data_IF_910366801531
#
_entry.id   IF_910366801531
#
_cell.length_a   1.000
_cell.length_b   1.000
_cell.length_c   1.000
_cell.angle_alpha   90.00
_cell.angle_beta   90.00
_cell.angle_gamma   90.00
#
_symmetry.space_group_name_H-M   'P 1'
#
loop_
_entity.id
_entity.type
_entity.pdbx_description
1 polymer ?
#
# COMPACT_ATOMS: atom_id res chain seq x y z
N UNK A 1 35.11 20.20 -30.89
CA UNK A 1 35.16 19.22 -29.69
C UNK A 1 34.70 20.89 -28.70
N UNK A 2 35.14 21.74 -27.92
CA UNK A 2 34.39 23.00 -27.32
C UNK A 2 33.04 23.13 -27.63
N UNK A 3 32.60 23.37 -28.60
CA UNK A 3 31.53 23.84 -29.52
C UNK A 3 30.62 22.88 -29.01
N UNK A 4 31.01 21.62 -29.16
CA UNK A 4 29.42 20.46 -28.62
C UNK A 4 29.31 20.63 -27.08
N UNK A 5 30.45 20.65 -26.31
CA UNK A 5 30.43 20.93 -24.94
C UNK A 5 29.30 21.95 -24.79
N UNK A 6 30.00 22.86 -25.09
CA UNK A 6 28.86 24.62 -24.60
C UNK A 6 26.84 24.29 -25.09
N UNK A 7 26.90 23.36 -26.33
CA UNK A 7 25.49 23.14 -26.68
C UNK A 7 24.86 22.01 -25.59
N UNK A 8 25.84 20.83 -25.28
CA UNK A 8 25.23 20.10 -24.54
C UNK A 8 24.71 20.55 -22.77
N UNK A 9 25.97 21.20 -22.37
CA UNK A 9 25.43 21.88 -21.35
C UNK A 9 24.43 23.02 -21.45
N UNK A 10 23.82 23.73 -22.19
CA UNK A 10 22.61 24.93 -22.27
C UNK A 10 21.30 23.38 -22.44
N UNK A 11 21.92 22.31 -23.02
CA UNK A 11 20.39 21.44 -23.14
C UNK A 11 20.34 21.31 -21.41
N UNK A 12 21.04 20.41 -20.94
CA UNK A 12 21.09 20.02 -19.63
C UNK A 12 20.42 20.88 -18.98
N UNK A 13 20.64 21.97 -18.94
CA UNK A 13 20.35 23.50 -18.31
C UNK A 13 19.29 23.83 -18.40
N UNK A 14 18.22 23.61 -19.76
CA UNK A 14 17.41 24.27 -19.75
C UNK A 14 16.37 23.00 -19.48
N UNK A 15 17.24 21.59 -19.60
CA UNK A 15 16.14 20.13 -18.81
C UNK A 15 15.94 20.26 -17.53
N UNK A 16 16.81 20.54 -16.38
CA UNK A 16 16.86 21.33 -15.24
C UNK A 16 16.04 22.00 -15.12
N UNK A 17 16.05 23.48 -15.74
CA UNK A 17 15.11 24.18 -15.18
C UNK A 17 13.27 24.06 -15.69
N UNK A 18 13.59 23.07 -16.80
CA UNK A 18 12.08 22.66 -17.10
C UNK A 18 11.82 21.41 -16.02
N UNK A 19 12.17 20.71 -15.65
CA UNK A 19 11.94 19.34 -14.30
C UNK A 19 11.97 20.73 -13.13
N UNK A 20 12.30 21.36 -12.88
CA UNK A 20 11.99 22.36 -11.27
C UNK A 20 10.82 23.24 -11.55
N UNK A 21 10.52 23.68 -12.81
CA UNK A 21 9.19 24.21 -13.06
C UNK A 21 8.03 23.51 -12.92
N UNK A 22 8.48 22.23 -13.27
CA UNK A 22 7.32 20.97 -13.34
C UNK A 22 7.43 20.66 -12.10
N UNK A 23 8.33 20.33 -11.12
CA UNK A 23 8.17 20.23 -9.60
C UNK A 23 6.91 21.23 -8.68
N UNK A 24 8.09 22.56 -9.16
CA UNK A 24 7.37 23.60 -8.33
C UNK A 24 5.65 23.44 -9.11
N UNK A 25 5.14 23.60 -9.95
CA UNK A 25 4.11 23.09 -10.59
C UNK A 25 3.31 22.38 -10.03
N UNK A 26 3.83 21.09 -9.82
CA UNK A 26 2.97 19.77 -9.11
C UNK A 26 3.15 20.41 -7.44
N UNK A 27 4.05 21.27 -6.79
CA UNK A 27 3.93 21.43 -5.69
C UNK A 27 3.02 22.54 -5.36
N UNK A 28 3.12 23.46 -6.42
CA UNK A 28 1.76 24.71 -6.12
C UNK A 28 -0.11 23.41 -6.21
N UNK A 29 -0.36 22.91 -7.24
CA UNK A 29 -1.02 22.07 -7.63
C UNK A 29 -1.09 21.30 -6.28
N UNK A 30 -0.49 20.35 -5.65
CA UNK A 30 -0.49 19.50 -4.14
C UNK A 30 -1.57 20.50 -3.49
N UNK A 31 -0.98 21.89 -3.03
CA UNK A 31 -1.26 22.63 -2.05
C UNK A 31 -3.13 23.30 -2.32
N UNK A 32 -2.72 23.41 -3.60
CA UNK A 32 -4.34 23.99 -3.72
C UNK A 32 -5.43 22.83 -3.95
N UNK A 33 -4.70 21.53 -3.97
CA UNK A 33 -5.73 20.22 -3.63
C UNK A 33 -5.83 19.86 -2.49
N UNK A 34 -4.84 20.12 -1.62
CA UNK A 34 -5.04 19.57 -0.07
C UNK A 34 -5.64 20.61 0.16
N UNK A 35 -5.83 21.79 0.05
CA UNK A 35 -6.33 22.92 1.21
C UNK A 35 -8.32 22.32 0.69
N UNK A 36 -8.41 22.31 -0.90
CA UNK A 36 -9.87 22.19 -1.32
C UNK A 36 -10.42 20.86 -0.81
N UNK A 37 -10.06 20.05 -1.02
CA UNK A 37 -10.19 18.25 -1.40
C UNK A 37 -9.95 17.44 0.10
N UNK A 38 -9.09 17.52 0.68
CA UNK A 38 -8.75 17.39 2.14
C UNK A 38 -7.65 15.56 1.34
N UNK A 39 -6.77 15.94 -0.16
CA UNK A 39 -6.09 15.12 -0.24
C UNK A 39 -4.48 15.63 0.13
N UNK A 40 -3.92 13.88 0.56
CA UNK A 40 -2.33 14.23 0.68
C UNK A 40 -1.65 13.09 -0.60
N UNK A 41 -0.53 13.70 0.03
CA UNK A 41 0.58 12.60 -0.74
C UNK A 41 0.20 10.95 -0.15
N UNK A 42 0.27 10.47 -0.72
CA UNK A 42 0.34 8.90 -0.08
C UNK A 42 1.29 8.46 1.01
N UNK A 43 2.57 9.00 0.65
CA UNK A 43 3.38 9.36 1.89
C UNK A 43 3.96 10.83 1.83
N UNK A 44 3.66 11.01 3.30
CA UNK A 44 4.09 12.42 3.68
C UNK A 44 5.75 13.09 3.40
N UNK A 45 6.42 12.25 2.95
CA UNK A 45 7.96 12.10 2.88
C UNK A 45 8.56 12.98 1.59
N UNK A 46 7.11 12.54 0.56
CA UNK A 46 7.35 13.19 -1.00
C UNK A 46 6.88 14.61 -0.82
N UNK A 47 6.61 15.50 -0.31
CA UNK A 47 6.20 16.95 0.24
C UNK A 47 7.64 17.02 -0.18
N UNK A 48 8.40 17.08 0.82
CA UNK A 48 9.85 17.28 1.38
C UNK A 48 10.78 17.08 0.08
N UNK A 49 10.80 15.56 -0.52
CA UNK A 49 11.45 14.94 -1.48
C UNK A 49 11.47 15.72 -2.49
N UNK A 50 10.11 16.27 -3.48
CA UNK A 50 9.71 16.75 -4.16
C UNK A 50 10.51 17.70 -4.38
N UNK A 51 10.47 18.80 -3.48
CA UNK A 51 10.58 20.02 -2.95
C UNK A 51 12.31 20.25 -2.79
N UNK A 52 12.84 19.08 -2.39
CA UNK A 52 14.27 19.53 -2.51
C UNK A 52 14.65 18.63 -3.72
N UNK A 53 14.54 18.23 -4.50
CA UNK A 53 14.30 17.86 -6.24
C UNK A 53 14.27 19.43 -6.49
N UNK A 54 13.43 19.54 -6.71
CA UNK A 54 12.67 20.98 -7.74
C UNK A 54 14.40 21.92 -6.85
N UNK A 55 14.41 22.14 -5.67
CA UNK A 55 16.22 23.04 -5.54
C UNK A 55 16.86 22.89 -5.81
N UNK A 56 17.24 21.53 -6.05
CA UNK A 56 19.01 21.12 -7.10
C UNK A 56 18.55 21.42 -8.41
N UNK A 57 17.69 20.93 -8.77
CA UNK A 57 17.28 20.71 -10.03
C UNK A 57 17.47 22.41 -10.58
N UNK A 58 16.71 23.59 -10.12
CA UNK A 58 16.82 24.96 -10.07
C UNK A 58 18.07 25.46 -9.78
N UNK A 59 18.54 25.35 -8.90
CA UNK A 59 20.39 25.34 -8.26
C UNK A 59 20.70 24.96 -9.16
N UNK A 60 21.26 24.20 -9.99
CA UNK A 60 21.96 23.70 -11.17
C UNK A 60 21.72 24.26 -12.59
N UNK A 61 20.59 24.40 -12.83
CA UNK A 61 20.26 24.94 -13.97
C UNK A 61 20.40 26.55 -14.17
N UNK A 62 20.52 27.23 -12.67
CA UNK A 62 20.93 28.68 -12.41
C UNK A 62 22.34 28.35 -13.23
N UNK A 63 23.41 27.17 -12.51
CA UNK A 63 24.44 27.61 -12.38
C UNK A 63 25.47 27.42 -13.84
N UNK A 64 24.82 26.38 -14.70
CA UNK A 64 24.65 26.39 -15.57
C UNK A 64 24.47 26.91 -17.03
N UNK A 65 23.22 27.57 -17.22
CA UNK A 65 22.98 28.72 -18.13
C UNK A 65 23.20 30.31 -17.73
N UNK A 66 23.51 30.43 -16.33
CA UNK A 66 23.62 31.86 -15.97
C UNK A 66 25.18 32.01 -16.37
N UNK A 67 26.10 33.42 -16.95
CA UNK A 67 27.02 33.48 -16.38
C UNK A 67 27.45 34.47 -14.86
N UNK A 68 27.74 33.28 -13.66
CA UNK A 68 27.39 33.72 -12.32
C UNK A 68 28.91 34.31 -11.87
N UNK A 69 29.39 35.70 -11.12
CA UNK A 69 30.72 35.43 -10.67
C UNK A 69 30.78 34.56 -9.79
N UNK A 70 32.26 35.15 -9.31
CA UNK A 70 32.55 33.92 -7.59
C UNK A 70 31.97 34.25 -6.57
N UNK A 71 31.02 35.05 -6.43
CA UNK A 71 30.83 35.70 -5.10
C UNK A 71 29.47 35.37 -5.22
N UNK A 72 28.80 35.59 -6.20
CA UNK A 72 27.05 34.70 -6.44
C UNK A 72 27.09 33.47 -6.46
N UNK A 73 28.23 32.77 -7.04
CA UNK A 73 28.09 31.08 -6.91
C UNK A 73 28.11 30.86 -5.59
N UNK A 74 28.76 31.18 -4.86
CA UNK A 74 29.20 31.15 -3.42
C UNK A 74 28.09 31.14 -2.73
N UNK A 75 27.45 32.72 -2.85
CA UNK A 75 25.99 32.75 -2.08
C UNK A 75 24.92 32.22 -2.28
N UNK A 76 24.62 31.92 -3.78
CA UNK A 76 23.88 31.20 -4.45
C UNK A 76 23.57 29.08 -4.02
N UNK A 77 25.13 29.06 -3.99
CA UNK A 77 24.92 27.91 -3.32
C UNK A 77 25.22 27.39 -1.29
N UNK A 78 25.08 28.43 -0.96
CA UNK A 78 25.20 28.47 0.37
C UNK A 78 23.55 28.67 0.73
N UNK A 79 22.69 29.55 0.23
CA UNK A 79 21.27 29.54 0.54
C UNK A 79 20.31 28.73 -0.11
N UNK A 80 20.71 27.85 -0.95
CA UNK A 80 20.40 26.47 -1.86
C UNK A 80 20.77 25.29 -0.46
N UNK A 81 21.88 25.11 0.11
CA UNK A 81 22.25 24.60 0.92
C UNK A 81 21.33 24.66 2.29
N UNK A 82 21.43 25.50 2.73
CA UNK A 82 20.28 26.00 3.38
C UNK A 82 18.79 25.98 3.61
N UNK A 83 17.92 26.53 2.60
CA UNK A 83 16.88 25.51 2.50
C UNK A 83 16.74 24.22 2.22
N UNK A 84 17.98 23.39 1.53
CA UNK A 84 17.72 22.07 1.65
C UNK A 84 17.71 21.10 3.26
N UNK A 85 18.89 22.19 3.71
CA UNK A 85 19.08 21.77 5.17
C UNK A 85 17.61 21.56 5.86
N UNK A 86 17.14 22.56 5.60
CA UNK A 86 15.67 23.08 6.30
C UNK A 86 14.66 21.84 5.86
N UNK A 87 14.59 21.45 4.74
CA UNK A 87 13.70 20.49 3.97
C UNK A 87 13.82 19.28 4.69
N UNK A 88 15.14 19.01 4.44
CA UNK A 88 15.59 17.40 5.57
C UNK A 88 15.10 17.69 7.08
N UNK A 89 15.70 18.22 7.51
CA UNK A 89 15.25 18.39 9.38
C UNK A 89 13.29 18.33 9.42
N UNK A 90 12.85 19.51 8.53
CA UNK A 90 11.36 19.13 8.08
C UNK A 90 10.88 17.89 7.96
N UNK A 91 11.46 17.25 7.38
CA UNK A 91 11.11 15.84 6.62
C UNK A 91 11.49 14.83 7.77
N UNK A 92 12.61 14.79 8.81
CA UNK A 92 12.84 14.16 9.77
C UNK A 92 12.05 14.18 11.13
N UNK A 93 11.23 15.59 11.06
CA UNK A 93 10.39 15.91 12.03
C UNK A 93 9.02 15.38 11.93
N UNK A 94 8.39 15.47 10.43
CA UNK A 94 7.13 14.76 9.91
C UNK A 94 7.19 13.42 10.17
N UNK A 95 8.04 12.91 9.85
CA UNK A 95 8.66 11.11 9.93
C UNK A 95 8.34 10.65 11.27
N UNK A 96 8.95 11.38 12.60
CA UNK A 96 8.84 11.41 13.79
C UNK A 96 7.48 11.24 14.49
N UNK A 97 6.71 12.19 13.75
CA UNK A 97 5.38 12.48 14.16
C UNK A 97 4.37 11.29 13.13
N UNK A 98 4.62 11.12 12.23
CA UNK A 98 3.85 10.16 11.30
C UNK A 98 4.89 9.33 10.83
N UNK A 99 4.51 7.87 11.34
CA UNK A 99 4.91 6.44 10.26
C UNK A 99 4.09 6.77 9.48
N UNK A 100 4.93 6.72 8.13
CA UNK A 100 4.53 6.05 6.72
C UNK A 100 4.83 4.80 6.24
N UNK A 101 3.84 3.97 6.71
CA UNK A 101 3.56 2.66 5.78
C UNK A 101 3.18 2.68 4.38
N UNK A 102 3.95 2.52 3.56
CA UNK A 102 3.62 2.11 1.94
C UNK A 102 4.19 1.11 1.39
N UNK A 103 3.80 0.12 0.44
CA UNK A 103 3.63 -0.57 -0.10
C UNK A 103 3.23 -0.55 -1.39
N UNK A 104 3.84 -0.97 -2.63
CA UNK A 104 3.42 -1.00 -3.89
C UNK A 104 3.14 -2.55 -4.24
N UNK A 105 1.72 -2.75 -5.20
CA UNK A 105 1.53 -3.60 -5.53
C UNK A 105 2.29 -4.87 -6.28
N UNK A 106 2.18 -5.74 -6.49
CA UNK A 106 3.58 -6.93 -7.55
C UNK A 106 2.98 -6.01 -8.81
N UNK A 107 1.89 -5.23 -9.47
CA UNK A 107 2.04 -5.19 -10.32
C UNK A 107 1.77 -3.85 -10.65
N UNK A 108 2.41 -2.88 -9.71
CA UNK A 108 2.43 -1.62 -9.77
C UNK A 108 1.40 -0.83 -9.87
N UNK A 109 0.38 -1.22 -9.68
CA UNK A 109 -1.66 -0.17 -10.48
C UNK A 109 -1.94 0.20 -8.81
N UNK A 110 -1.88 -0.50 -7.67
CA UNK A 110 -2.12 -0.39 -6.34
C UNK A 110 -0.45 0.03 -5.48
N UNK A 111 -1.34 1.17 -4.34
CA UNK A 111 -0.51 1.42 -3.23
C UNK A 111 -1.08 1.43 -1.94
N UNK A 112 -0.66 0.83 -1.11
CA UNK A 112 -1.05 0.90 0.08
C UNK A 112 -0.26 1.31 1.10
N UNK A 113 -1.24 2.79 1.51
CA UNK A 113 -0.77 3.54 2.70
C UNK A 113 -1.82 3.78 3.86
N UNK A 114 -0.63 3.81 4.57
CA UNK A 114 -1.24 3.71 6.32
C UNK A 114 -0.33 5.01 7.20
N UNK A 115 -1.30 5.72 7.55
CA UNK A 115 -0.26 6.55 8.33
C UNK A 115 -0.77 6.67 9.81
N UNK A 116 0.10 6.22 10.67
CA UNK A 116 0.15 6.59 12.12
C UNK A 116 0.79 7.69 12.43
N UNK A 117 0.35 7.93 13.46
CA UNK A 117 0.45 9.18 14.40
C UNK A 117 1.25 8.44 16.09
N UNK A 118 2.30 8.59 15.87
CA UNK A 118 3.88 8.03 16.60
C UNK A 118 3.40 8.36 17.97
N UNK A 119 2.89 9.38 18.63
CA UNK A 119 2.60 9.47 19.78
C UNK A 119 1.33 8.80 20.25
N UNK A 120 0.11 8.69 19.47
CA UNK A 120 -1.02 7.51 20.26
C UNK A 120 -1.24 6.41 19.44
N UNK A 121 -0.63 6.05 19.01
CA UNK A 121 -0.53 4.79 17.74
C UNK A 121 -1.84 4.63 17.12
N UNK A 122 -2.61 6.12 16.58
CA UNK A 122 -3.43 6.33 15.46
C UNK A 122 -3.20 5.86 14.11
N UNK A 123 -3.51 4.94 13.58
CA UNK A 123 -3.50 4.42 12.12
C UNK A 123 -4.18 4.90 11.85
N UNK A 124 -4.40 5.41 10.28
CA UNK A 124 -5.06 5.78 9.30
C UNK A 124 -5.08 5.09 7.45
N UNK A 125 -5.79 4.56 7.28
CA UNK A 125 -5.51 3.71 5.92
C UNK A 125 -5.99 4.81 4.67
N UNK A 126 -5.07 5.57 3.64
CA UNK A 126 -5.19 6.07 2.72
C UNK A 126 -5.20 5.06 1.75
N UNK A 127 -6.80 5.66 0.67
CA UNK A 127 -6.82 4.77 -0.46
C UNK A 127 -6.02 6.05 -1.74
N UNK A 128 -5.39 5.45 -2.38
CA UNK A 128 -4.95 5.93 -3.83
C UNK A 128 -6.29 6.28 -4.83
N UNK A 129 -6.18 7.51 -5.45
CA UNK A 129 -7.22 7.59 -6.68
C UNK A 129 -6.68 8.45 -7.41
N UNK A 130 -5.11 8.93 -7.89
CA UNK A 130 -4.26 9.31 -8.62
C UNK A 130 -3.40 9.24 -8.68
N UNK A 131 -2.36 7.98 -8.51
CA UNK A 131 -1.39 7.85 -8.25
C UNK A 131 -0.46 8.38 -6.87
N UNK A 132 0.31 9.42 -6.98
CA UNK A 132 0.81 9.70 -5.69
C UNK A 132 0.10 10.34 -4.87
N UNK A 133 -1.55 10.18 -4.76
CA UNK A 133 -2.36 11.41 -4.12
C UNK A 133 -3.42 10.48 -3.56
N UNK A 134 -3.18 10.54 -2.36
CA UNK A 134 -4.68 9.63 -1.49
C UNK A 134 -5.46 10.56 -0.82
N UNK A 135 -6.00 9.70 -0.53
CA UNK A 135 -7.44 10.63 0.97
C UNK A 135 -7.68 9.21 1.85
N UNK A 136 -7.96 10.23 3.40
CA UNK A 136 -7.82 8.78 4.55
C UNK A 136 -9.44 8.56 4.01
N UNK A 137 -8.95 7.07 4.35
CA UNK A 137 -11.01 6.33 3.78
C UNK A 137 -11.13 5.80 5.53
N UNK A 138 -10.11 5.34 6.17
CA UNK A 138 -10.59 4.43 7.49
C UNK A 138 -10.00 4.77 8.66
N UNK A 139 -10.08 4.51 9.66
CA UNK A 139 -9.21 4.59 10.69
C UNK A 139 -8.90 2.40 11.00
N UNK A 140 -7.44 2.65 11.16
CA UNK A 140 -7.64 0.93 11.67
C UNK A 140 -8.54 0.68 13.01
N UNK A 141 -8.72 -0.25 13.56
CA UNK A 141 -10.35 -0.70 14.62
C UNK A 141 -9.04 -0.86 15.66
N UNK A 142 -8.26 -0.75 15.71
CA UNK A 142 -6.83 -0.81 17.61
C UNK A 142 -5.56 0.09 16.72
N UNK A 143 -5.59 0.51 18.11
CA UNK A 143 -4.21 1.50 18.28
C UNK A 143 -3.40 0.57 18.61
N UNK A 144 -2.20 0.96 17.62
CA UNK A 144 -0.73 0.22 17.52
C UNK A 144 0.14 0.59 18.09
N UNK A 145 1.24 -0.39 18.46
CA UNK A 145 2.41 -0.37 19.00
C UNK A 145 3.57 -0.73 18.75
N UNK A 146 3.91 -0.28 17.71
CA UNK A 146 5.43 -0.21 16.64
C UNK A 146 5.13 -1.09 15.53
N UNK A 147 5.63 -2.22 14.79
CA UNK A 147 5.86 -2.36 13.95
C UNK A 147 4.77 -2.89 12.78
N UNK A 148 4.63 -3.09 11.49
CA UNK A 148 3.67 -3.39 10.43
C UNK A 148 4.62 -4.42 9.66
N UNK A 149 3.67 -5.68 9.27
CA UNK A 149 4.28 -6.25 8.15
C UNK A 149 3.22 -6.64 7.47
N UNK A 150 3.86 -5.63 5.90
CA UNK A 150 2.83 -5.30 4.80
C UNK A 150 2.68 -7.18 3.93
N UNK A 151 2.23 -7.69 3.48
CA UNK A 151 2.21 -8.86 2.47
C UNK A 151 0.80 -8.43 1.41
N UNK A 152 1.15 -8.84 0.12
CA UNK A 152 0.51 -9.19 -0.95
C UNK A 152 0.07 -10.12 -1.35
N UNK A 153 -1.11 -10.56 -0.58
CA UNK A 153 -2.09 -11.78 -1.18
C UNK A 153 -2.46 -11.72 -2.27
N UNK A 154 -2.67 -11.01 -3.16
CA UNK A 154 -2.76 -10.90 -4.30
C UNK A 154 -2.76 -9.73 -4.73
N UNK A 155 -2.67 -9.48 -6.10
CA UNK A 155 -1.93 -8.05 -7.00
C UNK A 155 -2.79 -6.94 -6.66
N UNK A 156 -3.89 -6.75 -5.56
CA UNK A 156 -5.26 -5.52 -5.85
C UNK A 156 -5.88 -6.08 -3.90
N UNK A 157 -5.04 -7.11 -3.15
CA UNK A 157 -5.31 -7.48 -1.88
C UNK A 157 -3.95 -7.42 -0.83
N UNK A 158 -3.89 -6.55 -0.27
CA UNK A 158 -2.67 -6.30 1.03
C UNK A 158 -3.20 -6.04 2.23
N UNK A 159 -2.74 -7.47 2.61
CA UNK A 159 -2.60 -7.57 4.20
C UNK A 159 -1.88 -7.01 5.13
N UNK A 160 -2.03 -6.32 5.86
CA UNK A 160 -1.85 -5.51 7.43
C UNK A 160 -1.68 -5.94 8.41
N UNK A 161 -0.48 -6.78 8.96
CA UNK A 161 -0.36 -7.57 10.28
C UNK A 161 0.59 -6.47 11.10
N UNK A 162 -0.26 -6.34 12.41
CA UNK A 162 0.36 -5.23 13.42
C UNK A 162 -0.05 -5.78 14.64
N UNK A 163 0.84 -5.26 15.75
CA UNK A 163 0.94 -5.55 16.85
C UNK A 163 -0.35 -4.72 17.64
N UNK A 164 -1.37 -4.46 18.22
CA UNK A 164 -2.07 -3.57 18.82
C UNK A 164 -2.01 -3.67 20.49
N UNK A 165 -1.84 -2.47 20.91
CA UNK A 165 -1.37 -1.76 22.50
C UNK A 165 -1.98 -3.07 23.29
N UNK A 166 -2.89 -3.57 23.17
CA UNK A 166 -2.84 -4.80 23.97
C UNK A 166 -2.31 -5.90 23.40
N UNK A 167 -1.09 -5.37 23.45
CA UNK A 167 -0.45 -7.04 22.49
C UNK A 167 -0.98 -7.85 21.31
N UNK A 168 -2.30 -7.97 21.16
CA UNK A 168 -2.94 -8.97 20.23
C UNK A 168 -2.49 -8.63 19.03
N UNK A 169 -2.33 -9.77 18.02
CA UNK A 169 -1.86 -9.81 16.49
C UNK A 169 -3.62 -8.92 15.84
N UNK A 170 -2.94 -8.14 15.54
CA UNK A 170 -4.47 -7.55 14.52
C UNK A 170 -3.90 -7.69 12.97
N UNK A 171 -5.40 -7.73 12.53
CA UNK A 171 -4.58 -7.71 10.62
C UNK A 171 -5.59 -6.36 9.66
N UNK A 172 -5.32 -5.83 8.84
CA UNK A 172 -6.57 -5.00 8.32
C UNK A 172 -5.98 -5.35 6.64
N UNK A 173 -6.89 -5.57 5.89
CA UNK A 173 -6.54 -5.63 4.71
C UNK A 173 -7.17 -4.72 3.72
N UNK A 174 -6.16 -4.15 2.58
CA UNK A 174 -6.62 -3.05 1.94
C UNK A 174 -6.80 -3.61 0.69
N UNK A 175 -8.14 -3.77 0.11
CA UNK A 175 -8.43 -4.26 -1.25
C UNK A 175 -9.17 -3.33 -2.12
N UNK A 176 -8.62 -3.60 -3.52
CA UNK A 176 -8.57 -2.63 -4.58
C UNK A 176 -9.04 -2.58 -5.55
N UNK A 177 -9.87 -4.28 -5.74
CA UNK A 177 -10.56 -4.49 -7.05
C UNK A 177 -11.55 -5.73 -6.65
N UNK A 178 -12.26 -6.03 -7.89
CA UNK A 178 -13.40 -6.45 -7.45
C UNK A 178 -13.48 -8.36 -8.67
N UNK A 179 -13.92 -8.82 -8.14
CA UNK A 179 -14.10 -10.87 -8.51
C UNK A 179 -15.09 -10.71 -9.57
N UNK A 180 -15.68 -9.78 -9.19
CA UNK A 180 -17.31 -9.86 -10.12
C UNK A 180 -17.72 -8.89 -10.95
N UNK A 181 -18.95 -8.42 -10.93
CA UNK A 181 -19.48 -7.68 -12.27
C UNK A 181 -18.90 -6.11 -11.73
N UNK A 182 -18.54 -5.61 -10.60
CA UNK A 182 -18.43 -4.29 -10.10
C UNK A 182 -19.70 -3.87 -10.02
N UNK A 183 -20.93 -4.62 -10.16
CA UNK A 183 -22.55 -4.12 -10.30
C UNK A 183 -22.94 -4.63 -8.64
N UNK A 184 -22.71 -5.36 -8.03
CA UNK A 184 -23.07 -6.10 -7.22
C UNK A 184 -22.13 -6.11 -5.52
N UNK A 185 -22.31 -6.25 -4.69
CA UNK A 185 -21.22 -6.50 -3.49
C UNK A 185 -21.71 -7.81 -2.85
N UNK A 186 -20.99 -8.79 -2.50
CA UNK A 186 -20.72 -10.30 -2.38
C UNK A 186 -20.00 -10.55 -1.26
N UNK A 187 -20.05 -11.68 -0.56
CA UNK A 187 -19.63 -12.22 0.53
C UNK A 187 -18.41 -13.11 0.28
N UNK A 188 -17.54 -12.90 0.35
CA UNK A 188 -16.30 -13.67 0.00
C UNK A 188 -16.38 -15.14 0.65
N UNK A 189 -16.37 -15.10 2.06
CA UNK A 189 -17.01 -16.05 2.94
C UNK A 189 -17.98 -17.20 2.19
N UNK A 190 -19.30 -16.80 1.49
CA UNK A 190 -20.43 -17.44 1.06
C UNK A 190 -19.56 -17.65 -0.73
N UNK A 191 -18.96 -17.28 -1.26
CA UNK A 191 -18.51 -17.17 -2.74
C UNK A 191 -17.24 -18.34 -2.45
N UNK A 192 -16.39 -18.65 -1.96
CA UNK A 192 -15.58 -19.55 -1.49
C UNK A 192 -16.38 -20.94 -1.04
N UNK A 193 -17.71 -21.11 -0.72
CA UNK A 193 -18.19 -22.45 0.16
C UNK A 193 -17.15 -23.84 -0.85
N UNK A 194 -17.40 -24.48 -0.10
CA UNK A 194 -16.41 -25.86 -0.96
C UNK A 194 -15.34 -26.04 0.17
N UNK A 195 -14.34 -27.08 -0.23
CA UNK A 195 -13.24 -27.42 0.60
C UNK A 195 -12.28 -26.66 -0.55
N UNK A 196 -10.77 -25.87 -0.21
CA UNK A 196 -9.54 -25.80 -0.73
C UNK A 196 -8.53 -26.25 -0.31
N UNK A 197 -7.95 -26.74 -1.09
CA UNK A 197 -6.45 -27.96 -0.79
C UNK A 197 -5.60 -26.75 -1.07
N UNK A 198 -4.03 -27.35 -0.08
CA UNK A 198 -3.31 -26.93 -0.40
C UNK A 198 -1.92 -27.95 -0.11
N UNK A 199 -0.45 -27.63 -0.05
CA UNK A 199 0.55 -28.27 0.32
C UNK A 199 0.25 -28.19 2.41
N UNK A 200 -0.34 -29.55 2.49
CA UNK A 200 -0.19 -29.91 4.29
C UNK A 200 -1.68 -29.10 4.56
N UNK A 201 -2.25 -28.26 4.10
CA UNK A 201 -3.18 -26.91 4.51
C UNK A 201 -4.63 -27.27 3.94
N UNK A 202 -5.37 -27.06 4.72
CA UNK A 202 -6.80 -27.55 3.99
C UNK A 202 -7.95 -26.65 4.62
N UNK A 203 -8.78 -25.76 3.82
CA UNK A 203 -9.58 -24.60 3.99
C UNK A 203 -11.37 -25.20 3.52
N UNK A 204 -11.95 -25.76 4.88
CA UNK A 204 -13.51 -25.87 4.44
C UNK A 204 -14.17 -24.64 4.76
N UNK A 205 -14.90 -24.28 3.44
CA UNK A 205 -16.11 -23.09 4.03
C UNK A 205 -17.84 -23.62 3.84
N UNK A 206 -18.24 -23.41 4.93
CA UNK A 206 -19.59 -24.28 5.04
C UNK A 206 -20.72 -22.85 6.22
N UNK A 207 -21.62 -23.97 6.08
CA UNK A 207 -22.68 -22.84 6.96
C UNK A 207 -22.50 -22.70 8.54
N UNK A 208 -21.90 -23.85 8.96
CA UNK A 208 -20.92 -23.25 10.23
C UNK A 208 -19.75 -22.25 10.11
N UNK A 209 -19.43 -21.97 9.29
CA UNK A 209 -17.95 -21.17 9.22
C UNK A 209 -17.41 -21.44 8.45
N UNK A 210 -15.63 -21.56 8.71
CA UNK A 210 -14.64 -21.53 7.84
C UNK A 210 -13.96 -22.50 9.21
N UNK A 211 -13.67 -23.66 8.49
CA UNK A 211 -12.66 -24.97 8.86
C UNK A 211 -11.05 -24.17 8.13
N UNK A 212 -9.76 -24.04 9.20
CA UNK A 212 -8.41 -24.23 8.95
C UNK A 212 -8.19 -25.75 9.19
N UNK A 213 -7.77 -26.65 8.49
CA UNK A 213 -6.64 -27.89 8.89
C UNK A 213 -5.28 -27.35 8.27
N UNK A 214 -3.99 -27.14 9.61
CA UNK A 214 -3.03 -27.29 9.35
C UNK A 214 -2.03 -28.23 9.71
N UNK A 215 -1.48 -29.13 9.37
CA UNK A 215 -0.64 -30.01 9.60
C UNK A 215 -1.56 -31.23 10.63
N UNK A 216 -2.87 -30.87 10.39
CA UNK A 216 -3.64 -32.34 11.15
C UNK A 216 -4.22 -31.76 12.53
N UNK A 217 -4.19 -30.26 12.82
CA UNK A 217 -5.00 -29.41 13.61
C UNK A 217 -6.01 -28.70 12.67
N UNK A 218 -6.97 -29.30 13.11
CA UNK A 218 -8.34 -28.09 12.99
C UNK A 218 -8.72 -27.16 13.23
N UNK A 219 -8.71 -25.96 12.70
CA UNK A 219 -9.32 -24.79 13.81
C UNK A 219 -10.83 -24.07 13.07
N UNK A 220 -12.23 -24.27 13.97
CA UNK A 220 -13.31 -23.83 13.42
C UNK A 220 -13.32 -22.41 13.61
N UNK A 221 -14.09 -21.33 12.69
CA UNK A 221 -14.29 -19.95 12.94
C UNK A 221 -15.62 -20.05 12.53
N UNK A 222 -16.47 -19.53 13.21
CA UNK A 222 -17.62 -19.12 13.05
C UNK A 222 -17.78 -17.70 12.41
N UNK A 223 -19.41 -17.83 11.77
CA UNK A 223 -19.52 -16.40 11.33
C UNK A 223 -19.31 -15.40 11.72
N UNK A 224 -19.87 -14.97 13.09
CA UNK A 224 -19.64 -14.38 13.97
C UNK A 224 -18.11 -13.61 14.30
N UNK A 225 -17.26 -14.32 13.87
CA UNK A 225 -15.30 -14.41 14.18
C UNK A 225 -14.76 -14.12 12.95
N UNK A 226 -15.68 -13.98 12.12
CA UNK A 226 -15.16 -13.64 10.09
C UNK A 226 -15.21 -11.92 10.32
N UNK A 227 -14.07 -11.58 9.84
CA UNK A 227 -14.25 -9.99 9.30
C UNK A 227 -13.96 -9.77 7.75
N UNK A 228 -14.34 -9.50 7.17
CA UNK A 228 -14.66 -9.04 6.16
C UNK A 228 -14.49 -7.59 5.44
N UNK A 229 -13.29 -7.71 4.43
CA UNK A 229 -12.70 -6.50 3.68
C UNK A 229 -12.95 -6.32 2.43
N UNK A 230 -14.15 -5.17 2.16
CA UNK A 230 -14.21 -5.21 0.67
C UNK A 230 -14.72 -6.58 0.17
N UNK A 231 -14.74 -6.65 -1.61
CA UNK A 231 -14.94 -7.75 -1.94
C UNK A 231 -14.25 -9.20 -2.13
N UNK A 232 -12.82 -8.59 -1.78
CA UNK A 232 -11.75 -9.39 -1.89
C UNK A 232 -10.89 -10.44 -0.88
N UNK A 233 -10.90 -10.14 0.49
CA UNK A 233 -10.63 -10.94 1.82
C UNK A 233 -11.46 -10.69 3.22
N UNK A 234 -11.29 -11.81 3.73
CA UNK A 234 -11.62 -12.26 5.37
C UNK A 234 -10.67 -12.40 5.97
N UNK A 235 -11.17 -11.98 7.38
CA UNK A 235 -10.08 -11.97 8.19
C UNK A 235 -10.89 -12.73 9.36
N UNK A 236 -10.35 -14.06 9.89
CA UNK A 236 -10.41 -15.71 10.66
C UNK A 236 -9.95 -14.81 11.92
N UNK A 237 -10.62 -14.50 13.15
CA UNK A 237 -10.62 -14.37 14.47
C UNK A 237 -10.44 -15.46 15.57
N UNK A 238 -9.92 -15.46 16.32
CA UNK A 238 -9.77 -16.10 18.02
C UNK A 238 -10.53 -15.45 19.11
N UNK A 239 -10.56 -15.28 19.87
CA UNK A 239 -10.71 -13.75 20.93
C UNK A 239 -10.12 -12.78 20.94
N UNK A 240 -11.09 -12.17 19.87
CA UNK A 240 -10.39 -10.91 18.74
C UNK A 240 -9.07 -10.72 18.33
N UNK A 241 -8.15 -11.73 18.61
CA UNK A 241 -6.65 -11.56 17.75
C UNK A 241 -7.33 -12.26 16.25
N UNK A 242 -6.71 -11.87 14.99
CA UNK A 242 -6.22 -12.53 13.56
C UNK A 242 -5.33 -13.76 13.87
N UNK A 243 -5.88 -15.07 13.56
CA UNK A 243 -5.34 -15.95 12.70
C UNK A 243 -5.14 -16.10 12.09
N UNK A 244 -6.09 -16.25 10.67
CA UNK A 244 -6.09 -16.47 9.57
C UNK A 244 -6.54 -15.15 8.12
N UNK A 245 -5.91 -14.79 7.08
CA UNK A 245 -6.44 -13.87 6.32
C UNK A 245 -6.56 -15.08 5.06
N UNK A 246 -7.84 -15.01 4.63
CA UNK A 246 -8.45 -15.54 3.13
C UNK A 246 -8.50 -14.46 2.34
N UNK A 247 -7.59 -14.31 0.68
CA UNK A 247 -8.16 -13.65 -0.33
C UNK A 247 -8.45 -14.29 -1.68
N UNK A 248 -8.84 -13.51 -2.37
CA UNK A 248 -9.26 -14.08 -3.22
C UNK A 248 -8.63 -13.88 -4.46
N UNK A 249 -7.82 -15.22 -5.36
CA UNK A 249 -6.90 -14.89 -6.26
C UNK A 249 -7.35 -13.76 -7.30
N UNK A 250 -6.23 -13.65 -8.51
CA UNK A 250 -6.45 -12.64 -9.78
C UNK A 250 -7.53 -13.57 -10.82
N UNK A 251 -7.51 -15.15 -10.71
CA UNK A 251 -8.50 -15.82 -11.60
C UNK A 251 -9.51 -16.35 -11.26
N UNK A 252 -9.97 -15.93 -9.93
CA UNK A 252 -11.18 -16.44 -9.42
C UNK A 252 -11.90 -15.29 -9.86
N UNK A 253 -13.69 -16.31 -10.14
CA UNK A 253 -14.44 -15.82 -10.48
C UNK A 253 -16.24 -16.13 -9.75
N UNK A 254 -16.17 -14.72 -9.62
CA UNK A 254 -17.73 -14.43 -8.91
C UNK A 254 -18.80 -15.01 -10.04
N UNK A 255 -19.43 -15.83 -9.94
CA UNK A 255 -21.03 -16.19 -10.46
C UNK A 255 -21.72 -16.12 -9.91
N UNK A 256 -22.82 -15.35 -10.84
CA UNK A 256 -24.19 -14.72 -10.09
C UNK A 256 -24.98 -16.35 -9.41
N UNK A 257 -24.60 -16.93 -10.12
CA UNK A 257 -25.36 -18.56 -9.69
C UNK A 257 -24.87 -19.37 -9.41
N UNK A 258 -25.48 -19.96 -7.92
CA UNK A 258 -24.70 -20.67 -6.98
C UNK A 258 -24.51 -22.15 -7.27
N UNK A 259 -24.99 -22.76 -8.70
CA UNK A 259 -24.75 -24.13 -9.65
C UNK A 259 -23.45 -23.92 -10.10
N UNK A 260 -23.01 -22.95 -10.44
CA UNK A 260 -21.82 -22.75 -10.83
C UNK A 260 -20.36 -23.15 -10.44
N UNK A 261 -19.40 -24.67 -11.02
CA UNK A 261 -18.21 -24.80 -10.09
C UNK A 261 -17.66 -23.33 -9.85
N UNK A 262 -16.92 -23.29 -8.79
CA UNK A 262 -15.80 -22.22 -8.12
C UNK A 262 -14.54 -21.99 -9.47
N UNK A 263 -14.63 -20.93 -9.82
CA UNK A 263 -13.74 -21.06 -10.35
C UNK A 263 -12.19 -20.14 -10.23
N UNK A 264 -10.71 -20.97 -10.05
CA UNK A 264 -9.68 -19.97 -9.70
C UNK A 264 -9.42 -20.34 -8.06
N UNK A 265 -8.53 -20.15 -7.56
CA UNK A 265 -7.58 -19.58 -6.38
C UNK A 265 -7.89 -18.96 -5.51
N UNK A 266 -8.05 -19.33 -3.64
CA UNK A 266 -7.43 -18.74 -3.01
C UNK A 266 -6.02 -18.42 -2.29
N UNK A 267 -5.73 -16.93 -1.44
CA UNK A 267 -4.46 -17.51 -0.83
C UNK A 267 -5.11 -17.49 0.29
N UNK A 268 -4.16 -18.12 1.28
CA UNK A 268 -4.38 -18.57 3.01
C UNK A 268 -3.05 -18.01 3.48
N UNK A 269 -3.36 -16.87 4.47
CA UNK A 269 -1.99 -16.12 5.00
C UNK A 269 -2.50 -16.17 6.48
N UNK A 270 -1.28 -16.40 7.14
CA UNK A 270 -1.23 -16.82 8.36
C UNK A 270 -1.33 -15.38 9.39
N UNK A 271 -1.87 -14.66 10.19
CA UNK A 271 -1.70 -13.53 11.03
C UNK A 271 -0.60 -13.69 12.38
N UNK A 272 0.59 -13.75 11.82
CA UNK A 272 1.84 -13.43 12.26
C UNK A 272 2.89 -11.90 12.37
N UNK A 273 4.19 -11.97 12.78
CA UNK A 273 4.55 -10.60 12.88
C UNK A 273 5.94 -11.40 12.27
N UNK A 274 5.71 -13.02 12.41
CA UNK A 274 7.35 -13.62 11.89
C UNK A 274 6.87 -13.55 10.02
N UNK A 275 8.13 -13.93 9.74
CA UNK A 275 8.43 -13.87 8.27
C UNK A 275 7.57 -14.84 7.76
N UNK A 276 6.68 -15.23 6.44
CA UNK A 276 5.77 -16.20 6.34
C UNK A 276 5.41 -15.88 4.75
N UNK A 277 4.90 -16.65 4.15
CA UNK A 277 4.34 -16.39 2.50
C UNK A 277 2.84 -17.04 2.62
N UNK A 278 1.97 -15.91 1.81
CA UNK A 278 0.80 -16.71 1.27
C UNK A 278 0.68 -18.41 0.70
N UNK A 279 -0.26 -19.22 1.31
CA UNK A 279 0.00 -20.65 0.76
C UNK A 279 -1.44 -20.41 -0.31
N UNK A 280 -1.46 -20.96 -1.32
CA UNK A 280 -2.56 -20.65 -2.56
C UNK A 280 -3.34 -22.28 -2.55
N UNK A 281 -4.40 -22.11 -2.42
CA UNK A 281 -5.12 -23.41 -2.18
C UNK A 281 -6.15 -23.22 -3.25
N UNK A 282 -6.78 -24.30 -3.89
CA UNK A 282 -7.26 -24.86 -5.21
C UNK A 282 -8.49 -25.79 -4.52
N UNK A 283 -9.94 -25.51 -5.66
CA UNK A 283 -10.83 -26.15 -5.44
C UNK A 283 -10.65 -27.80 -5.14
N UNK A 284 -11.37 -28.35 -4.17
CA UNK A 284 -10.78 -29.78 -4.32
C UNK A 284 -11.46 -30.60 -5.58
N UNK A 285 -12.52 -29.78 -5.73
CA UNK A 285 -13.17 -30.07 -6.80
C UNK A 285 -12.97 -30.23 -8.34
N UNK A 286 -11.94 -29.48 -8.71
CA UNK A 286 -10.58 -28.79 -9.90
C UNK A 286 -9.76 -30.13 -9.96
N UNK A 287 -9.42 -30.66 -9.16
CA UNK A 287 -7.96 -31.28 -8.46
C UNK A 287 -7.86 -32.36 -9.08
N UNK A 288 -8.89 -33.27 -10.28
CA UNK A 288 -8.79 -34.23 -10.79
C UNK A 288 -8.89 -33.86 -12.40
N UNK A 289 -8.13 -33.04 -13.23
CA UNK A 289 -7.86 -32.47 -14.35
C UNK A 289 -6.58 -32.29 -14.50
N UNK A 290 -5.37 -32.09 -13.99
CA UNK A 290 -4.13 -31.66 -13.76
C UNK A 290 -3.35 -32.94 -12.93
N UNK A 291 -3.18 -34.29 -13.76
CA UNK A 291 -2.35 -35.34 -13.53
C UNK A 291 -1.59 -35.42 -14.96
#
# INVERSE_FOLDING_TARGET
MKLITNNLIKVVGWSLFLLAIGSFGLQMGYLFVHERFQIEYIDNRLFYMINIFCIICLALAILLLLRLNKRSKIIGTSVTGIIIIAHVVLLIDSNQEIKNITSISPNFKHVLSIKENTENGNAIYYRSYYGILARPKERLPHETVGEYKVEWLANDAAAVTYKAADNTIQQFVGTYGDRGTGRSYYYVGAEMHGQWDGENVEVISNTAGISVTENGDTELFDWDNIHQFGTLAIVLKKHNEAVWTISLNENFEVHPTASDSTVGNISLYKATMEENEPIILWDAGTGSLSQ
#
